data_IF_525582065874
#
_entry.id   IF_525582065874
#
_cell.length_a   1.000
_cell.length_b   1.000
_cell.length_c   1.000
_cell.angle_alpha   90.00
_cell.angle_beta   90.00
_cell.angle_gamma   90.00
#
_symmetry.space_group_name_H-M   'P 1'
#
loop_
_entity.id
_entity.type
_entity.pdbx_description
1 polymer ?
#
# COMPACT_ATOMS: atom_id res chain seq x y z
N UNK A 1 11.39 14.86 -11.38
CA UNK A 1 9.95 15.40 -11.97
C UNK A 1 8.94 15.00 -11.11
N UNK A 2 7.32 16.15 -10.81
CA UNK A 2 6.98 16.03 -9.84
C UNK A 2 6.07 14.16 -9.78
N UNK A 3 6.05 13.50 -7.69
CA UNK A 3 5.69 12.40 -7.62
C UNK A 3 4.48 12.55 -8.27
N UNK A 4 3.57 13.05 -8.52
CA UNK A 4 2.01 13.59 -8.68
C UNK A 4 1.91 13.20 -10.22
N UNK A 5 3.01 13.47 -11.00
CA UNK A 5 2.48 13.42 -12.56
C UNK A 5 2.10 11.64 -13.12
N UNK A 6 3.29 10.97 -12.45
CA UNK A 6 3.37 9.66 -12.36
C UNK A 6 2.03 9.03 -12.46
N UNK A 7 1.39 9.47 -10.79
CA UNK A 7 0.36 9.12 -10.40
C UNK A 7 -0.73 9.34 -11.09
N UNK A 8 -0.56 10.38 -11.36
CA UNK A 8 -1.78 10.67 -12.45
C UNK A 8 -1.95 10.15 -13.77
N UNK A 9 -0.68 9.93 -14.47
CA UNK A 9 -0.76 9.53 -15.66
C UNK A 9 -1.38 7.80 -15.43
N UNK A 10 -0.87 7.15 -14.51
CA UNK A 10 -1.24 5.58 -14.68
C UNK A 10 -2.76 5.52 -14.11
N UNK A 11 -3.47 6.51 -13.39
CA UNK A 11 -4.78 6.53 -13.08
C UNK A 11 -5.74 6.57 -14.27
N UNK A 12 -5.25 6.75 -15.21
CA UNK A 12 -5.68 7.87 -16.68
C UNK A 12 -6.31 6.70 -17.48
N UNK A 13 -6.15 4.89 -16.93
CA UNK A 13 -6.80 3.59 -17.70
C UNK A 13 -7.42 3.12 -16.92
N UNK A 14 -8.43 3.20 -16.65
CA UNK A 14 -9.26 2.50 -15.46
C UNK A 14 -10.49 1.64 -16.29
N UNK A 15 -10.08 0.48 -16.74
CA UNK A 15 -10.88 -0.77 -17.24
C UNK A 15 -11.03 -1.40 -15.97
N UNK A 16 -10.61 -1.53 -14.93
CA UNK A 16 -10.38 -2.56 -13.81
C UNK A 16 -10.89 -2.14 -12.00
N UNK A 17 -10.94 -0.98 -11.92
CA UNK A 17 -10.51 -1.02 -10.32
C UNK A 17 -11.37 0.40 -9.98
N UNK A 18 -12.31 0.07 -9.24
CA UNK A 18 -13.21 0.85 -8.27
C UNK A 18 -13.12 2.15 -7.70
N UNK A 19 -11.69 2.22 -7.76
CA UNK A 19 -11.42 3.80 -6.88
C UNK A 19 -10.30 4.21 -7.95
N UNK A 20 -10.60 5.53 -8.88
CA UNK A 20 -9.73 6.06 -9.73
C UNK A 20 -8.71 7.24 -8.53
N UNK A 21 -9.06 7.10 -7.38
CA UNK A 21 -8.13 8.22 -6.88
C UNK A 21 -7.68 7.87 -5.65
N UNK A 22 -6.41 8.04 -5.66
CA UNK A 22 -5.88 7.70 -4.24
C UNK A 22 -6.31 8.03 -3.06
N UNK A 23 -6.16 7.72 -2.01
CA UNK A 23 -6.65 7.84 -0.81
C UNK A 23 -6.09 9.01 -0.28
N UNK A 24 -6.82 10.24 0.73
CA UNK A 24 -5.73 10.67 1.25
C UNK A 24 -5.07 10.53 2.34
N UNK A 25 -3.88 11.40 2.68
CA UNK A 25 -3.23 10.62 3.85
C UNK A 25 -3.78 10.53 4.99
N UNK A 26 -4.58 11.68 5.33
CA UNK A 26 -5.57 11.86 6.63
C UNK A 26 -6.74 10.61 6.43
N UNK A 27 -7.11 10.21 5.49
CA UNK A 27 -7.89 8.75 5.38
C UNK A 27 -7.22 7.79 5.74
N UNK A 28 -6.32 7.62 4.87
CA UNK A 28 -5.66 6.69 5.05
C UNK A 28 -4.86 6.73 6.84
N UNK A 29 -4.80 7.42 7.32
CA UNK A 29 -4.41 7.50 8.94
C UNK A 29 -5.00 7.11 9.59
N UNK A 30 -6.71 7.75 9.58
CA UNK A 30 -7.77 7.11 10.15
C UNK A 30 -8.13 5.93 9.58
N UNK A 31 -7.75 5.32 9.02
CA UNK A 31 -8.67 3.55 8.88
C UNK A 31 -7.67 2.84 9.47
N UNK A 32 -6.22 3.09 9.24
CA UNK A 32 -5.36 2.34 10.35
C UNK A 32 -4.87 2.26 11.30
N UNK A 33 -5.88 3.62 12.42
CA UNK A 33 -5.63 4.07 13.93
C UNK A 33 -6.36 3.23 14.65
N UNK A 34 -7.34 2.10 14.12
CA UNK A 34 -7.91 0.96 14.99
C UNK A 34 -7.07 -0.15 15.32
N UNK A 35 -6.22 -0.04 14.58
CA UNK A 35 -5.13 -1.47 14.51
C UNK A 35 -4.61 -0.88 15.42
N UNK A 36 -4.36 -2.72 16.60
CA UNK A 36 -3.73 -2.42 17.80
C UNK A 36 -2.35 -3.07 17.21
N UNK A 37 -1.64 -2.20 16.49
CA UNK A 37 -0.23 -1.94 15.91
C UNK A 37 0.59 -3.14 17.18
N UNK A 38 0.77 -2.98 18.20
CA UNK A 38 1.08 -3.58 19.66
C UNK A 38 1.44 -4.78 19.64
N UNK A 39 0.36 -5.82 19.30
CA UNK A 39 -0.07 -6.93 19.57
C UNK A 39 -0.03 -7.76 17.82
N UNK A 40 -0.85 -6.91 16.94
CA UNK A 40 -0.68 -7.63 15.66
C UNK A 40 0.53 -7.90 15.05
N UNK A 41 1.19 -9.42 14.78
CA UNK A 41 1.92 -10.48 14.83
C UNK A 41 1.88 -10.68 12.87
N UNK A 42 0.62 -10.31 12.49
CA UNK A 42 0.15 -10.72 11.17
C UNK A 42 -0.60 -9.09 10.40
N UNK A 43 -0.17 -8.84 9.20
CA UNK A 43 -1.00 -7.79 8.76
C UNK A 43 -1.33 -8.47 7.21
N UNK A 44 -2.52 -8.50 6.71
CA UNK A 44 -2.75 -8.33 5.38
C UNK A 44 -3.48 -6.97 4.92
N UNK A 45 -2.91 -6.69 3.80
CA UNK A 45 -3.58 -5.62 2.70
C UNK A 45 -3.83 -6.71 1.54
N UNK A 46 -5.16 -6.11 1.03
CA UNK A 46 -5.69 -6.69 0.21
C UNK A 46 -5.55 -5.57 -1.09
N UNK A 47 -4.85 -5.59 -2.25
CA UNK A 47 -5.40 -4.27 -2.86
C UNK A 47 -4.71 -3.46 -2.74
N UNK A 48 -3.17 -3.48 -2.10
CA UNK A 48 -2.26 -2.14 -1.86
C UNK A 48 -2.54 -1.05 -2.72
N UNK A 49 -2.40 -1.18 -4.20
CA UNK A 49 -2.53 -0.18 -5.52
C UNK A 49 -1.45 0.65 -5.51
N UNK A 50 -1.83 1.82 -4.80
CA UNK A 50 -0.24 2.65 -5.48
C UNK A 50 0.23 2.78 -3.65
N UNK A 51 -0.13 1.83 -2.82
CA UNK A 51 0.69 1.70 -1.51
C UNK A 51 0.71 2.96 -0.41
N UNK A 52 -0.35 3.70 -0.46
CA UNK A 52 -0.83 5.08 0.20
C UNK A 52 -1.38 4.12 1.71
N UNK A 53 -1.94 3.14 2.00
CA UNK A 53 -2.31 2.12 3.38
C UNK A 53 -0.66 1.64 3.43
N UNK A 54 0.01 1.27 2.83
CA UNK A 54 0.95 0.01 3.06
C UNK A 54 2.31 1.38 3.92
N UNK A 55 2.31 2.03 3.19
CA UNK A 55 3.27 3.16 3.48
C UNK A 55 2.76 3.48 5.06
N UNK A 56 1.67 3.19 5.63
CA UNK A 56 0.80 3.98 6.87
C UNK A 56 1.53 2.00 7.78
N UNK A 57 0.81 1.95 7.46
CA UNK A 57 1.49 0.33 8.14
C UNK A 57 2.74 -0.07 8.05
N UNK A 58 3.31 0.33 7.55
CA UNK A 58 5.12 0.03 7.87
C UNK A 58 5.85 1.37 8.74
N UNK A 59 4.56 2.06 8.52
CA UNK A 59 5.20 3.33 9.42
C UNK A 59 4.94 2.72 11.27
N UNK A 60 3.79 2.12 11.41
CA UNK A 60 3.11 2.15 12.73
C UNK A 60 3.35 0.80 13.43
N UNK A 61 3.56 -0.20 12.29
CA UNK A 61 3.32 -1.87 12.77
C UNK A 61 5.17 -2.08 13.84
N UNK A 62 5.10 -3.19 14.78
CA UNK A 62 5.82 -3.56 15.16
C UNK A 62 7.19 -4.16 14.28
N UNK A 63 8.52 -3.87 14.46
CA UNK A 63 9.59 -4.98 14.02
C UNK A 63 9.24 -6.06 13.78
N UNK A 64 8.96 -6.65 14.66
CA UNK A 64 7.76 -8.10 14.33
C UNK A 64 6.78 -8.84 14.30
N UNK A 65 6.14 -7.63 13.63
CA UNK A 65 5.02 -7.67 12.43
C UNK A 65 5.13 -7.98 11.29
N UNK A 66 4.70 -9.35 10.48
CA UNK A 66 4.87 -9.39 9.27
C UNK A 66 3.99 -8.70 8.28
N UNK A 67 4.29 -8.35 7.78
CA UNK A 67 3.24 -7.42 6.45
C UNK A 67 3.61 -8.37 5.03
N UNK A 68 2.08 -8.53 4.80
CA UNK A 68 1.32 -9.63 3.57
C UNK A 68 1.03 -8.57 2.82
N UNK A 69 1.27 -8.26 1.24
CA UNK A 69 0.01 -7.43 0.43
C UNK A 69 -0.12 -8.53 -0.83
N UNK A 70 -1.57 -8.59 -0.82
CA UNK A 70 -2.02 -9.21 -1.85
C UNK A 70 -2.33 -8.21 -3.47
N UNK A 71 -1.90 -8.41 -4.53
CA UNK A 71 -1.77 -7.24 -4.97
C UNK A 71 -1.78 -8.21 -6.63
N UNK A 72 -3.18 -8.37 -7.46
CA UNK A 72 -3.06 -8.78 -8.64
C UNK A 72 -3.02 -7.98 -9.24
N UNK A 73 -2.60 -6.78 -9.98
CA UNK A 73 -2.63 -6.05 -10.87
C UNK A 73 -0.92 -6.00 -10.78
N UNK A 74 -0.71 -6.46 -12.37
CA UNK A 74 1.04 -6.31 -12.32
C UNK A 74 1.62 -4.84 -12.36
N UNK A 75 1.11 -4.08 -12.84
CA UNK A 75 1.94 -2.65 -12.33
C UNK A 75 2.43 -2.02 -11.39
N UNK A 76 1.20 -2.48 -10.44
CA UNK A 76 0.74 -2.14 -9.08
C UNK A 76 1.75 -2.83 -8.25
N UNK A 77 1.89 -4.03 -8.19
CA UNK A 77 3.15 -4.81 -7.85
C UNK A 77 4.39 -4.63 -7.99
N UNK A 78 4.50 -3.87 -9.51
CA UNK A 78 6.15 -3.25 -9.86
C UNK A 78 6.26 -2.33 -9.08
N UNK A 79 5.26 -1.45 -9.08
CA UNK A 79 5.37 -0.30 -7.94
C UNK A 79 5.68 -0.45 -6.96
N UNK A 80 5.04 -1.50 -5.99
CA UNK A 80 5.15 -1.21 -4.49
C UNK A 80 6.32 -2.16 -4.47
N UNK A 81 7.05 -3.07 -4.83
CA UNK A 81 8.23 -3.14 -5.13
C UNK A 81 8.95 -2.82 -5.41
N UNK A 82 9.42 -1.71 -6.29
CA UNK A 82 10.48 -0.94 -5.84
C UNK A 82 10.52 0.65 -5.08
N UNK A 83 9.37 0.29 -4.54
CA UNK A 83 9.19 1.20 -3.07
C UNK A 83 9.32 0.84 -1.82
N UNK A 84 8.84 -0.36 -2.05
CA UNK A 84 9.44 -1.37 -0.42
C UNK A 84 10.54 -2.06 -0.41
N UNK A 85 11.90 -1.71 -1.32
CA UNK A 85 12.42 -2.80 -1.85
C UNK A 85 13.92 -2.50 -0.44
N UNK A 86 13.15 -1.28 0.38
CA UNK A 86 14.05 -1.12 1.86
C UNK A 86 14.13 -1.36 2.91
N UNK A 87 12.50 -2.38 3.01
CA UNK A 87 12.25 -2.72 4.46
C UNK A 87 11.43 -3.97 4.03
N UNK A 88 12.10 -5.38 5.04
CA UNK A 88 11.67 -6.64 5.27
C UNK A 88 10.05 -6.74 4.82
N UNK A 89 9.95 -7.37 3.01
CA UNK A 89 8.26 -7.53 3.18
C UNK A 89 8.38 -8.67 2.06
N UNK A 90 7.50 -9.54 2.28
CA UNK A 90 7.12 -10.59 1.31
C UNK A 90 5.80 -10.06 0.69
N UNK A 91 5.69 -10.61 -0.75
CA UNK A 91 4.62 -9.69 -1.84
C UNK A 91 4.13 -11.15 -2.81
N UNK A 92 3.15 -11.37 -2.72
CA UNK A 92 2.47 -12.55 -3.22
C UNK A 92 1.79 -12.15 -4.53
N UNK A 93 1.92 -12.60 -6.13
CA UNK A 93 1.19 -12.53 -6.94
C UNK A 93 0.13 -13.32 -7.07
#
# INVERSE_FOLDING_TARGET
MKPLSFLSQYITNPRNVGAVLPSSKFLADKMVESINFKEAKYIVEYGPGTGVFTNKLLEKRSSNTTLLLVENNKEFYLLLKENIKKRKMYSLY
#
